data_IF_931917471750
#
_entry.id   IF_931917471750
#
_cell.length_a   1.000
_cell.length_b   1.000
_cell.length_c   1.000
_cell.angle_alpha   90.00
_cell.angle_beta   90.00
_cell.angle_gamma   90.00
#
_symmetry.space_group_name_H-M   'P 1'
#
loop_
_entity.id
_entity.type
_entity.pdbx_description
1 polymer ?
2 polymer ?
3 polymer ?
4 non-polymer ?
5 non-polymer ?
6 water ?
#
# COMPACT_ATOMS: atom_id res chain seq x y z
N UNK A 75 -3.76 -13.65 -3.52
CA UNK A 75 -3.33 -12.94 -2.31
C UNK A 75 -3.67 -11.45 -2.32
N UNK A 76 -3.34 -10.77 -3.43
CA UNK A 76 -3.60 -9.33 -3.58
C UNK A 76 -5.08 -8.98 -3.66
N UNK A 77 -5.48 -7.89 -3.00
CA UNK A 77 -6.90 -7.54 -2.87
C UNK A 77 -7.32 -6.36 -3.74
N UNK A 78 -6.43 -5.40 -3.94
CA UNK A 78 -6.71 -4.30 -4.87
C UNK A 78 -6.35 -4.73 -6.28
N UNK A 79 -7.14 -4.30 -7.26
CA UNK A 79 -6.80 -4.52 -8.65
C UNK A 79 -5.53 -3.74 -8.96
N UNK A 80 -4.61 -4.39 -9.66
CA UNK A 80 -3.28 -3.83 -9.89
C UNK A 80 -3.31 -2.59 -10.79
N UNK A 81 -4.22 -2.58 -11.76
CA UNK A 81 -4.27 -1.51 -12.75
C UNK A 81 -4.63 -0.14 -12.14
N UNK A 82 -5.81 -0.03 -11.54
CA UNK A 82 -6.20 1.22 -10.85
C UNK A 82 -5.14 1.64 -9.85
N UNK A 83 -4.58 0.65 -9.17
CA UNK A 83 -3.53 0.90 -8.18
C UNK A 83 -2.30 1.53 -8.84
N UNK A 84 -1.86 0.95 -9.96
CA UNK A 84 -0.66 1.45 -10.62
C UNK A 84 -0.87 2.82 -11.28
N UNK A 85 -2.10 3.12 -11.67
CA UNK A 85 -2.42 4.45 -12.20
C UNK A 85 -2.22 5.48 -11.10
N UNK A 86 -2.70 5.13 -9.91
CA UNK A 86 -2.54 5.99 -8.74
C UNK A 86 -1.07 6.18 -8.39
N UNK A 87 -0.32 5.08 -8.34
CA UNK A 87 1.10 5.16 -8.03
C UNK A 87 1.84 6.02 -9.06
N UNK A 88 1.43 5.91 -10.32
CA UNK A 88 2.05 6.69 -11.37
C UNK A 88 1.73 8.17 -11.23
N UNK A 89 0.47 8.46 -10.92
CA UNK A 89 0.03 9.84 -10.71
C UNK A 89 0.87 10.49 -9.61
N UNK A 90 0.96 9.81 -8.48
CA UNK A 90 1.74 10.28 -7.34
C UNK A 90 3.22 10.39 -7.69
N UNK A 91 3.74 9.36 -8.33
CA UNK A 91 5.16 9.30 -8.66
C UNK A 91 5.65 10.47 -9.53
N UNK A 92 4.81 10.91 -10.47
CA UNK A 92 5.23 11.90 -11.44
C UNK A 92 5.50 13.28 -10.82
N UNK A 93 4.88 13.55 -9.67
CA UNK A 93 5.08 14.85 -9.02
C UNK A 93 6.55 15.07 -8.67
N UNK A 94 7.29 13.98 -8.49
CA UNK A 94 8.66 14.09 -8.02
C UNK A 94 9.68 13.99 -9.16
N UNK A 95 9.19 13.74 -10.37
CA UNK A 95 10.07 13.47 -11.49
C UNK A 95 9.88 14.43 -12.66
N UNK A 96 9.60 15.70 -12.34
CA UNK A 96 9.52 16.75 -13.35
C UNK A 96 8.66 16.34 -14.54
N UNK A 97 7.48 15.82 -14.26
CA UNK A 97 6.55 15.43 -15.31
C UNK A 97 7.05 14.33 -16.24
N UNK A 98 8.10 13.64 -15.83
CA UNK A 98 8.56 12.46 -16.58
C UNK A 98 8.21 11.16 -15.84
N UNK A 99 7.58 10.23 -16.56
CA UNK A 99 7.20 8.95 -15.98
C UNK A 99 8.38 7.98 -15.93
N UNK A 100 8.91 7.76 -14.73
CA UNK A 100 9.90 6.72 -14.51
C UNK A 100 9.23 5.37 -14.68
N UNK A 101 9.92 4.41 -15.26
CA UNK A 101 9.40 3.06 -15.32
C UNK A 101 9.58 2.33 -14.00
N UNK A 102 8.82 1.25 -13.81
CA UNK A 102 8.88 0.49 -12.57
C UNK A 102 9.07 -0.97 -12.87
N UNK A 103 10.00 -1.60 -12.16
CA UNK A 103 10.03 -3.05 -12.14
C UNK A 103 8.65 -3.49 -11.75
N UNK A 104 8.18 -4.57 -12.38
CA UNK A 104 6.94 -5.21 -11.97
C UNK A 104 6.99 -5.55 -10.47
N UNK A 105 8.16 -5.99 -10.00
CA UNK A 105 8.33 -6.36 -8.60
C UNK A 105 8.34 -5.15 -7.65
N UNK A 106 8.64 -3.97 -8.18
CA UNK A 106 8.55 -2.75 -7.38
C UNK A 106 7.07 -2.41 -7.16
N UNK A 107 6.27 -2.57 -8.20
CA UNK A 107 4.84 -2.35 -8.12
C UNK A 107 4.16 -3.35 -7.17
N UNK A 108 4.55 -4.62 -7.22
CA UNK A 108 4.00 -5.62 -6.31
C UNK A 108 4.41 -5.35 -4.86
N UNK A 109 5.68 -5.01 -4.66
CA UNK A 109 6.21 -4.68 -3.34
C UNK A 109 5.42 -3.53 -2.74
N UNK A 110 5.21 -2.49 -3.53
CA UNK A 110 4.44 -1.34 -3.11
C UNK A 110 3.01 -1.73 -2.76
N UNK A 111 2.39 -2.57 -3.60
CA UNK A 111 0.99 -2.88 -3.36
C UNK A 111 0.82 -3.79 -2.14
N UNK A 112 1.64 -4.83 -2.05
CA UNK A 112 1.59 -5.70 -0.87
C UNK A 112 1.76 -4.90 0.41
N UNK A 113 2.71 -3.96 0.39
CA UNK A 113 2.99 -3.14 1.55
C UNK A 113 1.83 -2.23 1.93
N UNK A 114 1.16 -1.66 0.92
CA UNK A 114 0.00 -0.80 1.14
C UNK A 114 -1.17 -1.59 1.71
N UNK A 115 -1.35 -2.80 1.19
CA UNK A 115 -2.41 -3.65 1.66
C UNK A 115 -2.16 -4.08 3.10
N UNK A 116 -0.93 -4.47 3.39
CA UNK A 116 -0.55 -4.85 4.75
C UNK A 116 -0.85 -3.69 5.69
N UNK A 117 -0.53 -2.48 5.23
CA UNK A 117 -0.73 -1.30 6.04
C UNK A 117 -2.21 -1.06 6.34
N UNK A 118 -3.04 -1.18 5.31
CA UNK A 118 -4.47 -0.91 5.46
C UNK A 118 -5.15 -1.98 6.30
N UNK A 119 -4.74 -3.22 6.12
CA UNK A 119 -5.28 -4.32 6.90
C UNK A 119 -4.92 -4.18 8.38
N UNK A 120 -3.70 -3.75 8.66
CA UNK A 120 -3.27 -3.48 10.01
C UNK A 120 -4.09 -2.35 10.60
N UNK A 121 -4.30 -1.30 9.82
CA UNK A 121 -5.08 -0.16 10.30
C UNK A 121 -6.52 -0.56 10.60
N UNK A 122 -7.08 -1.40 9.73
CA UNK A 122 -8.43 -1.94 9.93
C UNK A 122 -8.53 -2.79 11.20
N UNK A 123 -7.55 -3.65 11.44
CA UNK A 123 -7.50 -4.42 12.69
C UNK A 123 -7.54 -3.49 13.90
N UNK A 124 -6.61 -2.54 13.94
CA UNK A 124 -6.52 -1.59 15.04
C UNK A 124 -7.84 -0.84 15.20
N UNK A 125 -8.36 -0.33 14.09
CA UNK A 125 -9.58 0.46 14.12
C UNK A 125 -10.73 -0.35 14.68
N UNK A 126 -10.79 -1.62 14.29
CA UNK A 126 -11.91 -2.47 14.65
C UNK A 126 -11.92 -2.84 16.12
N UNK A 127 -10.73 -3.02 16.70
CA UNK A 127 -10.61 -3.22 18.13
C UNK A 127 -11.26 -2.08 18.91
N UNK A 128 -11.16 -0.88 18.37
CA UNK A 128 -11.80 0.28 18.98
C UNK A 128 -13.32 0.20 18.82
N UNK A 129 -13.76 -0.28 17.67
CA UNK A 129 -15.16 -0.50 17.38
C UNK A 129 -15.76 -1.45 18.41
N UNK A 130 -15.16 -2.63 18.51
CA UNK A 130 -15.56 -3.64 19.49
C UNK A 130 -15.50 -3.09 20.90
N UNK A 131 -14.53 -2.21 21.16
CA UNK A 131 -14.35 -1.61 22.47
C UNK A 131 -15.44 -0.61 22.79
N UNK A 132 -15.97 0.04 21.75
CA UNK A 132 -17.06 1.00 21.93
C UNK A 132 -18.38 0.27 22.15
N UNK A 133 -18.36 -1.03 21.91
CA UNK A 133 -19.57 -1.85 22.02
C UNK A 133 -20.26 -2.00 20.69
N UNK A 134 -19.55 -1.66 19.63
CA UNK A 134 -20.12 -1.70 18.29
C UNK A 134 -19.54 -2.84 17.46
N UNK A 135 -20.17 -3.14 16.33
CA UNK A 135 -19.60 -4.06 15.35
C UNK A 135 -19.46 -3.38 13.97
N UNK A 136 -19.97 -2.16 13.87
CA UNK A 136 -19.90 -1.38 12.65
C UNK A 136 -18.76 -0.38 12.72
N UNK A 137 -17.85 -0.45 11.76
CA UNK A 137 -16.67 0.40 11.75
C UNK A 137 -17.00 1.80 11.22
N UNK A 138 -16.63 2.81 12.00
CA UNK A 138 -16.80 4.20 11.60
C UNK A 138 -15.46 4.90 11.40
N UNK A 139 -15.47 6.01 10.63
CA UNK A 139 -14.25 6.80 10.40
C UNK A 139 -13.55 7.24 11.70
N UNK A 140 -14.32 7.65 12.69
CA UNK A 140 -13.76 8.00 13.99
C UNK A 140 -12.89 6.87 14.58
N UNK A 141 -13.23 5.62 14.30
CA UNK A 141 -12.44 4.50 14.81
C UNK A 141 -11.11 4.45 14.07
N UNK A 142 -11.15 4.70 12.76
CA UNK A 142 -9.95 4.75 11.95
C UNK A 142 -9.06 5.93 12.33
N UNK A 143 -9.64 7.13 12.31
CA UNK A 143 -8.99 8.34 12.82
C UNK A 143 -8.25 8.06 14.13
N UNK A 144 -8.92 7.41 15.06
CA UNK A 144 -8.38 7.15 16.39
C UNK A 144 -7.22 6.14 16.37
N UNK A 145 -7.32 5.14 15.49
CA UNK A 145 -6.27 4.16 15.33
C UNK A 145 -5.01 4.76 14.74
N UNK A 146 -5.16 5.77 13.87
CA UNK A 146 -4.00 6.51 13.35
C UNK A 146 -3.27 7.25 14.47
N UNK A 147 -4.04 7.91 15.35
CA UNK A 147 -3.44 8.69 16.43
C UNK A 147 -2.71 7.78 17.42
N UNK A 148 -3.18 6.55 17.54
CA UNK A 148 -2.59 5.57 18.46
C UNK A 148 -1.32 4.97 17.86
N UNK A 149 -1.34 4.70 16.56
CA UNK A 149 -0.13 4.26 15.89
C UNK A 149 0.94 5.35 16.06
N UNK A 150 0.54 6.60 15.87
CA UNK A 150 1.43 7.74 16.07
C UNK A 150 2.04 7.85 17.45
N UNK A 151 1.28 7.49 18.47
CA UNK A 151 1.83 7.46 19.84
C UNK A 151 2.77 6.29 20.05
N UNK A 152 2.38 5.11 19.57
CA UNK A 152 3.26 3.95 19.61
C UNK A 152 4.62 4.31 18.98
N UNK A 153 4.56 4.85 17.77
CA UNK A 153 5.77 5.22 17.05
C UNK A 153 6.59 6.26 17.80
N UNK A 154 5.93 7.14 18.54
CA UNK A 154 6.60 8.26 19.17
C UNK A 154 7.14 7.99 20.57
N UNK A 155 6.48 7.12 21.29
CA UNK A 155 6.84 6.81 22.68
C UNK A 155 7.84 5.65 22.75
N UNK A 156 7.54 4.58 22.02
CA UNK A 156 8.46 3.47 21.90
C UNK A 156 9.53 3.77 20.87
N UNK B 24 -7.70 13.89 -9.17
CA UNK B 24 -7.72 12.75 -8.27
C UNK B 24 -8.80 11.75 -8.68
N UNK B 25 -8.94 11.52 -9.97
CA UNK B 25 -9.91 10.56 -10.48
C UNK B 25 -9.40 9.15 -10.27
N UNK B 26 -8.12 9.04 -9.91
CA UNK B 26 -7.43 7.76 -9.78
C UNK B 26 -7.61 7.08 -8.42
N UNK B 27 -7.63 7.86 -7.34
CA UNK B 27 -7.88 7.30 -6.02
C UNK B 27 -9.30 6.74 -5.95
N UNK B 28 -10.19 7.33 -6.73
CA UNK B 28 -11.57 6.88 -6.84
C UNK B 28 -11.66 5.60 -7.66
N UNK B 29 -10.56 5.26 -8.33
CA UNK B 29 -10.45 4.00 -9.07
C UNK B 29 -10.20 2.83 -8.14
N UNK B 30 -9.83 3.13 -6.89
CA UNK B 30 -9.74 2.12 -5.83
C UNK B 30 -11.14 1.84 -5.32
N UNK B 31 -11.65 0.65 -5.66
CA UNK B 31 -13.09 0.40 -5.60
C UNK B 31 -13.60 0.05 -4.22
N UNK B 32 -14.92 0.15 -4.06
CA UNK B 32 -15.56 -0.18 -2.80
C UNK B 32 -15.37 -1.65 -2.41
N UNK B 33 -15.54 -2.57 -3.38
CA UNK B 33 -15.31 -3.99 -3.06
C UNK B 33 -13.88 -4.26 -2.59
N UNK B 34 -12.90 -3.57 -3.17
CA UNK B 34 -11.51 -3.69 -2.73
C UNK B 34 -11.37 -3.27 -1.26
N UNK B 35 -11.92 -2.11 -0.94
CA UNK B 35 -11.94 -1.60 0.43
C UNK B 35 -12.66 -2.55 1.39
N UNK B 36 -13.73 -3.18 0.91
CA UNK B 36 -14.44 -4.16 1.72
C UNK B 36 -13.62 -5.42 1.97
N UNK B 37 -12.93 -5.92 0.95
CA UNK B 37 -12.08 -7.10 1.11
C UNK B 37 -10.98 -6.82 2.12
N UNK B 38 -10.38 -5.64 2.01
CA UNK B 38 -9.30 -5.25 2.90
C UNK B 38 -9.80 -5.23 4.32
N UNK B 39 -10.98 -4.65 4.52
CA UNK B 39 -11.60 -4.58 5.84
C UNK B 39 -11.93 -5.96 6.39
N UNK B 40 -12.47 -6.84 5.55
CA UNK B 40 -12.73 -8.21 5.98
C UNK B 40 -11.44 -8.87 6.46
N UNK B 41 -10.39 -8.75 5.64
CA UNK B 41 -9.09 -9.32 5.98
C UNK B 41 -8.63 -8.81 7.35
N UNK B 42 -9.07 -7.61 7.71
CA UNK B 42 -8.74 -7.03 9.00
C UNK B 42 -9.65 -7.46 10.14
N UNK B 43 -10.65 -8.28 9.84
CA UNK B 43 -11.57 -8.80 10.84
C UNK B 43 -12.84 -8.00 11.02
N UNK B 44 -13.05 -7.01 10.14
CA UNK B 44 -14.18 -6.08 10.22
C UNK B 44 -15.47 -6.64 9.62
N UNK B 45 -16.49 -6.77 10.47
CA UNK B 45 -17.77 -7.36 10.09
C UNK B 45 -18.69 -6.38 9.34
N UNK B 46 -18.57 -5.10 9.64
CA UNK B 46 -19.45 -4.11 9.05
C UNK B 46 -18.77 -2.75 8.98
N UNK B 47 -19.18 -1.92 8.02
CA UNK B 47 -18.61 -0.59 7.88
C UNK B 47 -19.66 0.48 7.60
N UNK B 48 -19.37 1.70 8.04
CA UNK B 48 -20.14 2.85 7.62
C UNK B 48 -19.81 3.07 6.15
N UNK B 49 -20.74 3.66 5.41
CA UNK B 49 -20.46 3.99 4.03
C UNK B 49 -19.37 5.04 3.94
N UNK B 50 -19.15 5.74 5.05
CA UNK B 50 -18.14 6.81 5.13
C UNK B 50 -16.70 6.29 5.14
N UNK B 51 -16.55 4.98 5.31
CA UNK B 51 -15.24 4.34 5.38
C UNK B 51 -14.46 4.40 4.04
N UNK B 52 -15.18 4.48 2.93
CA UNK B 52 -14.53 4.41 1.63
C UNK B 52 -13.60 5.58 1.34
N UNK B 53 -14.08 6.80 1.54
CA UNK B 53 -13.25 7.98 1.33
C UNK B 53 -12.14 8.03 2.38
N UNK B 54 -12.52 7.75 3.62
CA UNK B 54 -11.56 7.70 4.72
C UNK B 54 -10.35 6.86 4.30
N UNK B 55 -10.64 5.67 3.79
CA UNK B 55 -9.62 4.70 3.40
C UNK B 55 -8.80 5.21 2.22
N UNK B 56 -9.48 5.81 1.24
CA UNK B 56 -8.81 6.34 0.07
C UNK B 56 -7.83 7.44 0.48
N UNK B 57 -8.25 8.30 1.38
CA UNK B 57 -7.40 9.35 1.89
C UNK B 57 -6.18 8.84 2.63
N UNK B 58 -6.33 7.72 3.34
CA UNK B 58 -5.24 7.12 4.08
C UNK B 58 -4.24 6.49 3.13
N UNK B 59 -4.75 5.84 2.10
CA UNK B 59 -3.90 5.21 1.10
C UNK B 59 -3.02 6.22 0.36
N UNK B 60 -3.62 7.34 -0.04
CA UNK B 60 -2.88 8.42 -0.70
C UNK B 60 -1.69 8.92 0.11
N UNK B 61 -1.91 9.16 1.40
CA UNK B 61 -0.87 9.67 2.28
C UNK B 61 0.24 8.64 2.44
N UNK B 62 -0.14 7.38 2.58
CA UNK B 62 0.83 6.29 2.64
C UNK B 62 1.68 6.26 1.36
N UNK B 63 1.03 6.10 0.21
CA UNK B 63 1.71 6.05 -1.08
C UNK B 63 2.56 7.28 -1.37
N UNK B 64 2.14 8.45 -0.89
CA UNK B 64 2.91 9.66 -1.11
C UNK B 64 4.24 9.64 -0.36
N UNK B 65 4.19 9.26 0.92
CA UNK B 65 5.39 9.15 1.73
C UNK B 65 6.39 8.13 1.16
N UNK B 66 5.85 6.99 0.73
CA UNK B 66 6.67 5.86 0.35
C UNK B 66 7.23 6.03 -1.07
N UNK B 67 6.36 6.43 -1.99
CA UNK B 67 6.78 6.69 -3.36
C UNK B 67 7.81 7.81 -3.44
N UNK B 68 7.61 8.90 -2.69
CA UNK B 68 8.59 9.99 -2.66
C UNK B 68 9.98 9.46 -2.38
N UNK B 69 10.11 8.70 -1.30
CA UNK B 69 11.38 8.10 -0.90
C UNK B 69 11.94 7.15 -1.94
N UNK B 70 11.05 6.37 -2.55
CA UNK B 70 11.43 5.37 -3.54
C UNK B 70 12.08 6.05 -4.74
N UNK B 71 11.38 6.99 -5.36
CA UNK B 71 11.90 7.64 -6.56
C UNK B 71 13.14 8.49 -6.31
N UNK B 72 13.16 9.21 -5.19
CA UNK B 72 14.29 10.09 -4.92
C UNK B 72 15.53 9.26 -4.64
N UNK B 73 15.30 8.06 -4.14
CA UNK B 73 16.36 7.08 -3.98
C UNK B 73 16.87 6.60 -5.34
N UNK B 74 15.95 6.22 -6.23
CA UNK B 74 16.32 5.88 -7.60
C UNK B 74 17.15 6.99 -8.24
N UNK B 75 16.69 8.23 -8.11
CA UNK B 75 17.42 9.40 -8.61
C UNK B 75 18.80 9.55 -7.97
N UNK B 76 18.85 9.41 -6.64
CA UNK B 76 20.11 9.43 -5.89
C UNK B 76 21.11 8.47 -6.51
N UNK B 77 20.64 7.28 -6.88
CA UNK B 77 21.49 6.26 -7.48
C UNK B 77 21.72 6.50 -8.96
N UNK B 78 21.25 7.63 -9.47
CA UNK B 78 21.42 7.97 -10.88
C UNK B 78 20.78 6.92 -11.78
N UNK B 79 19.60 6.42 -11.40
CA UNK B 79 18.89 5.50 -12.28
C UNK B 79 17.54 6.07 -12.71
N UNK B 80 16.90 5.40 -13.65
CA UNK B 80 15.67 5.90 -14.25
C UNK B 80 14.52 4.93 -14.08
N UNK B 81 14.81 3.80 -13.46
CA UNK B 81 13.82 2.76 -13.25
C UNK B 81 13.77 2.47 -11.76
N UNK B 82 12.57 2.62 -11.19
CA UNK B 82 12.35 2.34 -9.79
C UNK B 82 12.30 0.84 -9.60
N UNK B 83 13.13 0.35 -8.69
CA UNK B 83 13.24 -1.08 -8.46
C UNK B 83 12.64 -1.46 -7.10
N UNK B 84 12.38 -2.75 -6.92
CA UNK B 84 11.88 -3.27 -5.66
C UNK B 84 12.78 -2.90 -4.49
N UNK B 85 14.09 -2.86 -4.74
CA UNK B 85 15.05 -2.45 -3.71
C UNK B 85 14.92 -0.97 -3.35
N UNK B 86 14.45 -0.16 -4.30
CA UNK B 86 14.16 1.23 -4.03
C UNK B 86 12.94 1.36 -3.13
N UNK B 87 11.90 0.58 -3.45
CA UNK B 87 10.70 0.54 -2.62
C UNK B 87 11.03 0.06 -1.20
N UNK B 88 11.87 -0.97 -1.10
CA UNK B 88 12.28 -1.50 0.20
C UNK B 88 13.01 -0.46 1.05
N UNK B 89 13.90 0.31 0.42
CA UNK B 89 14.56 1.43 1.11
C UNK B 89 13.51 2.38 1.70
N UNK B 90 12.51 2.73 0.90
CA UNK B 90 11.44 3.62 1.33
C UNK B 90 10.56 3.03 2.45
N UNK B 91 10.31 1.73 2.43
CA UNK B 91 9.57 1.09 3.50
C UNK B 91 10.34 1.13 4.82
N UNK B 92 11.64 0.86 4.75
CA UNK B 92 12.52 0.99 5.92
C UNK B 92 12.48 2.40 6.49
N UNK B 93 12.53 3.43 5.63
CA UNK B 93 12.48 4.82 6.06
C UNK B 93 11.18 5.19 6.75
N UNK B 94 10.07 4.79 6.16
CA UNK B 94 8.77 5.12 6.69
C UNK B 94 8.49 4.28 7.92
N UNK B 95 9.08 3.08 7.94
CA UNK B 95 9.03 2.22 9.10
C UNK B 95 9.58 2.95 10.31
N UNK B 96 10.89 3.21 10.31
CA UNK B 96 11.52 3.99 11.37
C UNK B 96 10.62 5.16 11.77
N UNK B 97 10.43 6.09 10.84
CA UNK B 97 9.59 7.26 11.03
C UNK B 97 8.17 6.87 11.48
N UNK C 15 -12.49 -4.75 29.44
CA UNK C 15 -12.13 -4.84 28.02
C UNK C 15 -11.13 -3.75 27.63
N UNK C 16 -10.65 -3.00 28.61
CA UNK C 16 -9.66 -1.97 28.39
C UNK C 16 -8.25 -2.56 28.47
N UNK C 17 -8.05 -3.39 29.48
CA UNK C 17 -6.80 -4.12 29.64
C UNK C 17 -6.61 -5.04 28.44
N UNK C 18 -7.71 -5.61 27.98
CA UNK C 18 -7.69 -6.56 26.88
C UNK C 18 -7.49 -5.83 25.55
N UNK C 19 -7.93 -4.58 25.51
CA UNK C 19 -7.75 -3.73 24.34
C UNK C 19 -6.27 -3.54 24.07
N UNK C 20 -5.55 -3.03 25.06
CA UNK C 20 -4.14 -2.75 24.88
C UNK C 20 -3.39 -3.99 24.44
N UNK C 21 -3.73 -5.12 25.06
CA UNK C 21 -3.07 -6.39 24.75
C UNK C 21 -3.26 -6.74 23.28
N UNK C 22 -4.46 -6.51 22.78
CA UNK C 22 -4.80 -6.78 21.39
C UNK C 22 -4.07 -5.83 20.43
N UNK C 23 -3.96 -4.56 20.82
CA UNK C 23 -3.19 -3.58 20.07
C UNK C 23 -1.72 -3.97 20.00
N UNK C 24 -1.15 -4.44 21.11
CA UNK C 24 0.25 -4.89 21.12
C UNK C 24 0.46 -6.09 20.19
N UNK C 25 -0.45 -7.06 20.25
CA UNK C 25 -0.40 -8.21 19.38
C UNK C 25 -0.49 -7.79 17.91
N UNK C 26 -1.43 -6.88 17.64
CA UNK C 26 -1.70 -6.35 16.29
C UNK C 26 -0.45 -5.68 15.68
N UNK C 27 0.14 -4.76 16.44
CA UNK C 27 1.38 -4.11 16.03
C UNK C 27 2.46 -5.13 15.69
N UNK C 28 2.62 -6.15 16.53
CA UNK C 28 3.66 -7.17 16.29
C UNK C 28 3.46 -7.97 15.00
N UNK C 29 2.25 -8.46 14.76
CA UNK C 29 1.93 -9.10 13.49
C UNK C 29 2.29 -8.22 12.30
N UNK C 30 2.02 -6.92 12.41
CA UNK C 30 2.32 -5.98 11.34
C UNK C 30 3.83 -5.88 11.12
N UNK C 31 4.56 -5.69 12.21
CA UNK C 31 6.02 -5.63 12.19
C UNK C 31 6.65 -6.90 11.58
N UNK C 32 6.29 -8.08 12.06
CA UNK C 32 6.78 -9.33 11.45
C UNK C 32 6.47 -9.35 9.94
N UNK C 33 5.25 -8.96 9.59
CA UNK C 33 4.78 -8.97 8.22
C UNK C 33 5.55 -7.99 7.33
N UNK C 34 5.83 -6.80 7.83
CA UNK C 34 6.62 -5.82 7.08
C UNK C 34 8.05 -6.28 6.90
N UNK C 35 8.57 -6.99 7.90
CA UNK C 35 9.93 -7.49 7.83
C UNK C 35 10.04 -8.67 6.86
N UNK C 36 8.99 -9.47 6.75
CA UNK C 36 8.97 -10.52 5.75
C UNK C 36 8.92 -9.91 4.34
N UNK C 37 8.15 -8.84 4.20
CA UNK C 37 8.01 -8.14 2.93
C UNK C 37 9.34 -7.53 2.48
N UNK C 38 10.03 -6.89 3.43
CA UNK C 38 11.31 -6.27 3.17
C UNK C 38 12.41 -7.27 2.81
N UNK C 39 12.45 -8.41 3.50
CA UNK C 39 13.43 -9.45 3.18
C UNK C 39 13.14 -10.08 1.81
N UNK C 40 11.86 -10.19 1.46
CA UNK C 40 11.43 -10.85 0.24
C UNK C 40 11.70 -10.02 -1.01
N UNK C 41 11.58 -8.71 -0.87
CA UNK C 41 11.71 -7.81 -2.01
C UNK C 41 13.09 -7.17 -2.17
N UNK C 42 13.96 -7.34 -1.17
CA UNK C 42 15.27 -6.72 -1.21
C UNK C 42 16.28 -7.51 -2.05
N UNK C 43 15.95 -7.69 -3.32
CA UNK C 43 16.84 -8.37 -4.25
C UNK C 43 16.73 -7.70 -5.61
N UNK C 44 17.71 -7.92 -6.49
CA UNK C 44 17.69 -7.19 -7.76
C UNK C 44 16.56 -7.54 -8.70
N UNK C 45 16.12 -8.79 -8.75
CA UNK C 45 15.17 -9.25 -9.79
C UNK C 45 15.65 -8.75 -11.15
N UNK C 46 16.92 -9.01 -11.46
CA UNK C 46 17.54 -8.40 -12.62
C UNK C 46 16.81 -8.66 -13.93
N UNK C 47 16.39 -9.91 -14.14
CA UNK C 47 15.78 -10.26 -15.41
C UNK C 47 14.28 -10.46 -15.25
N UNK C 48 13.62 -9.43 -14.76
CA UNK C 48 12.18 -9.46 -14.63
C UNK C 48 11.61 -8.29 -15.41
N UNK C 49 10.33 -8.38 -15.78
CA UNK C 49 9.71 -7.35 -16.63
C UNK C 49 9.65 -5.97 -15.97
N UNK C 50 9.90 -4.94 -16.78
CA UNK C 50 9.75 -3.57 -16.37
C UNK C 50 8.46 -3.05 -16.96
N UNK C 51 7.61 -2.45 -16.12
CA UNK C 51 6.39 -1.85 -16.61
C UNK C 51 6.65 -0.46 -17.19
N UNK C 52 6.23 -0.24 -18.44
CA UNK C 52 6.36 1.06 -19.06
C UNK C 52 5.21 1.93 -18.54
N UNK C 53 5.51 2.77 -17.56
CA UNK C 53 4.50 3.50 -16.83
C UNK C 53 3.70 4.50 -17.68
N UNK C 54 4.34 5.11 -18.67
CA UNK C 54 3.63 6.03 -19.55
C UNK C 54 2.37 5.38 -20.11
N UNK C 55 2.47 4.08 -20.40
CA UNK C 55 1.35 3.34 -20.99
C UNK C 55 0.82 2.21 -20.08
N UNK C 56 1.52 1.93 -18.99
CA UNK C 56 1.10 0.87 -18.07
C UNK C 56 1.04 -0.52 -18.73
N UNK C 57 2.10 -0.87 -19.45
CA UNK C 57 2.16 -2.10 -20.23
C UNK C 57 3.52 -2.73 -20.03
N UNK C 58 3.63 -4.01 -20.33
CA UNK C 58 4.88 -4.73 -20.17
C UNK C 58 4.92 -5.97 -21.05
N UNK C 59 6.15 -6.37 -21.40
CA UNK C 59 6.35 -7.54 -22.24
C UNK C 59 6.17 -8.83 -21.45
N UNK C 60 5.38 -9.76 -22.01
CA UNK C 60 5.22 -11.09 -21.46
C UNK C 60 5.60 -12.08 -22.56
N UNK C 61 5.87 -13.35 -22.19
CA UNK C 61 6.15 -14.33 -23.23
C UNK C 61 5.02 -14.34 -24.25
N UNK C 62 3.81 -14.14 -23.75
CA UNK C 62 2.59 -14.10 -24.56
C UNK C 62 2.59 -12.93 -25.55
N UNK C 63 3.25 -11.84 -25.19
CA UNK C 63 3.28 -10.66 -26.03
C UNK C 63 3.39 -9.38 -25.22
N UNK C 64 2.70 -8.33 -25.65
CA UNK C 64 2.66 -7.07 -24.91
C UNK C 64 1.35 -7.00 -24.12
N UNK C 65 1.47 -6.88 -22.80
CA UNK C 65 0.30 -6.92 -21.95
C UNK C 65 0.11 -5.65 -21.13
N UNK C 66 -1.15 -5.32 -20.84
CA UNK C 66 -1.49 -4.26 -19.91
C UNK C 66 -1.28 -4.73 -18.47
N UNK C 67 -0.56 -3.94 -17.68
CA UNK C 67 -0.30 -4.31 -16.29
C UNK C 67 -1.60 -4.45 -15.50
N UNK C 68 -1.92 -5.68 -15.10
CA UNK C 68 -3.18 -5.96 -14.43
C UNK C 68 -4.37 -6.05 -15.38
N UNK C 69 -4.09 -6.15 -16.67
CA UNK C 69 -5.12 -6.08 -17.68
C UNK C 69 -4.95 -7.10 -18.78
N UNK C 70 -5.55 -6.85 -19.93
CA UNK C 70 -5.56 -7.80 -21.03
C UNK C 70 -4.29 -7.70 -21.92
N UNK C 71 -3.95 -8.81 -22.57
CA UNK C 71 -2.89 -8.85 -23.55
C UNK C 71 -3.33 -8.02 -24.76
N UNK C 72 -2.48 -7.11 -25.22
CA UNK C 72 -2.90 -6.18 -26.27
C UNK C 72 -2.24 -6.42 -27.66
N UNK C 73 -1.01 -6.91 -27.67
CA UNK C 73 -0.37 -7.35 -28.91
C UNK C 73 0.14 -8.79 -28.78
N UNK C 74 -0.22 -9.62 -29.75
CA UNK C 74 0.26 -11.00 -29.78
C UNK C 74 1.55 -11.06 -30.61
N UNK C 75 2.57 -11.75 -30.09
CA UNK C 75 3.85 -11.82 -30.79
C UNK C 75 3.89 -12.95 -31.83
X LIG D 1 -5.57 -7.96 -11.02
X LIG D 1 -6.39 -9.16 -10.98
X LIG D 1 -6.34 -6.85 -11.58
X LIG D 1 -5.14 -7.60 -9.67
X LIG D 1 -4.41 -8.21 -11.87
X LIG E 1 -3.60 4.84 -19.18
X LIG E 1 -4.23 3.73 -19.91
X LIG E 1 -2.17 4.59 -19.10
X LIG E 1 -3.83 6.08 -19.92
X LIG E 1 -4.20 4.95 -17.86
X LIG F 1 -19.12 5.78 20.15
X LIG F 1 -20.02 4.72 19.68
X LIG F 1 -17.76 5.54 19.70
X LIG F 1 -19.60 7.07 19.64
X LIG F 1 -19.12 5.80 21.61
X LIG G 1 -22.95 -1.32 15.53
X LIG G 1 -24.24 -0.84 15.95
X LIG G 1 -22.05 -0.19 15.34
X LIG G 1 -22.42 -2.21 16.55
X LIG G 1 -23.07 -2.07 14.28
X LIG H 1 -8.56 13.40 21.67
X LIG H 1 -8.83 14.16 22.82
X LIG H 1 -8.15 11.99 22.07
X LIG H 1 -6.76 11.92 22.23
X LIG H 1 -8.84 11.61 23.37
X LIG H 1 -8.44 10.32 23.78
X LIG I 1 -13.23 -5.00 -8.18
X LIG I 1 -13.66 -6.40 -8.08
X LIG I 1 -14.35 -4.11 -7.93
X LIG I 1 -12.16 -4.70 -7.23
X LIG I 1 -12.74 -4.79 -9.55
X LIG J 1 17.81 2.50 -15.42
X LIG J 1 16.71 3.12 -16.16
X LIG J 1 18.80 3.52 -15.11
X LIG J 1 17.32 1.90 -14.19
X LIG J 1 18.41 1.44 -16.24
X LIG K 1 -20.68 -1.42 -4.76
X LIG K 1 -22.14 -1.41 -4.76
X LIG K 1 -20.17 -0.66 -5.90
X LIG K 1 -20.21 -0.81 -3.51
X LIG K 1 -20.20 -2.80 -4.84
X LIG L 1 -16.78 1.96 -6.98
X LIG L 1 -17.09 2.20 -8.39
X LIG L 1 -15.74 2.88 -6.54
X LIG L 1 -17.98 2.15 -6.19
X LIG L 1 -16.31 0.58 -6.84
X LIG M 1 -22.83 -5.31 5.69
X LIG M 1 -22.77 -6.42 6.55
X LIG M 1 -21.51 -4.54 5.71
X LIG M 1 -20.54 -5.35 5.09
X LIG M 1 -21.68 -3.26 4.92
X LIG M 1 -22.81 -2.54 5.41
X LIG N 1 1.81 -9.29 25.51
X LIG N 1 1.04 -9.08 24.28
X LIG N 1 2.98 -8.39 25.48
X LIG N 1 0.98 -8.98 26.65
X LIG N 1 2.28 -10.67 25.57
X LIG O 1 17.88 -11.78 -8.53
X LIG O 1 18.21 -10.86 -9.62
X LIG O 1 19.09 -12.10 -7.75
X LIG O 1 16.89 -11.20 -7.64
X LIG O 1 17.37 -13.01 -9.12
X LIG P 1 -6.23 -12.19 -21.87
X LIG P 1 -7.41 -12.80 -22.47
X LIG P 1 -5.90 -10.96 -22.59
X LIG P 1 -6.53 -11.87 -20.47
X LIG P 1 -5.10 -13.11 -21.94
X LIG Q 1 -8.98 4.82 27.21
X LIG Q 1 -8.90 5.98 26.33
X LIG Q 1 -7.94 3.86 26.87
X LIG Q 1 -8.83 5.24 28.60
X LIG Q 1 -10.29 4.19 27.04
X LIG R 1 16.80 -2.92 -13.90
X LIG R 1 15.36 -2.77 -13.67
X LIG R 1 17.33 -1.67 -14.45
X LIG R 1 17.49 -3.21 -12.64
X LIG R 1 17.01 -4.02 -14.82
X LIG S 1 3.90 -13.61 13.85
X LIG S 1 3.18 -13.76 12.64
X LIG S 1 2.93 -13.41 15.01
X LIG S 1 3.17 -14.35 16.05
X LIG S 1 3.02 -11.97 15.54
X LIG S 1 4.34 -11.65 15.90
#
# INVERSE_FOLDING_TARGET
>A
MGSSHHHHHHSQDPNSMGPRRRSRKPEAPRRRSPSPTPTPGPSRRGPSLGASSHQHSRRRQGWLKEIRKLQKSTHLLIRKLPFSRLAREICVKFTRGVDFNWQAQALLALQEAAEAFLVHLFEDAYLLTLHAGRVTLFPKDVQLARRIRGLEEGLG
>B
MSGRGKGGKGLGKGGAKRHRKVLRDNIQGITKPAIRRLARRGGVKRISGLIYEETRGVLKVFLENVIRDAVTYTEHAKRKTVTAMDVVYALKRQGRTLYGFGG
>C
SMLGTLRAMEGEDVEDDQLLQKLRASRRRFQRRMQRLIEKYNQPFEDTPVVQMATLTYETPQGLRIWGGRLIKERNEGEIQ
>D hetero
1 SO4 S O1 O2 O3 O4
>E hetero
1 SO4 S O1 O2 O3 O4
>F hetero
1 SO4 S O1 O2 O3 O4
>G hetero
1 SO4 S O1 O2 O3 O4
>H hetero
1 GOL C1 O1 C2 O2 C3 O3
>I hetero
1 SO4 S O1 O2 O3 O4
>J hetero
1 SO4 S O1 O2 O3 O4
>K hetero
1 SO4 S O1 O2 O3 O4
>L hetero
1 SO4 S O1 O2 O3 O4
>M hetero
1 GOL C1 O1 C2 O2 C3 O3
>N hetero
1 SO4 S O1 O2 O3 O4
>O hetero
1 SO4 S O1 O2 O3 O4
>P hetero
1 SO4 S O1 O2 O3 O4
>Q hetero
1 SO4 S O1 O2 O3 O4
>R hetero
1 SO4 S O1 O2 O3 O4
>S hetero
1 GOL C1 O1 C2 O2 C3 O3
#
